data_IF_487691039865
#
_entry.id   IF_487691039865
#
_cell.length_a   1.000
_cell.length_b   1.000
_cell.length_c   1.000
_cell.angle_alpha   90.00
_cell.angle_beta   90.00
_cell.angle_gamma   90.00
#
_symmetry.space_group_name_H-M   'P 1'
#
loop_
_entity.id
_entity.type
_entity.pdbx_description
1 polymer ?
#
# COMPACT_ATOMS: atom_id res chain seq x y z
N UNK A 1 -7.33 3.60 3.68
CA UNK A 1 -6.72 4.33 2.84
C UNK A 1 -7.66 4.35 1.52
N UNK A 2 -8.48 3.23 1.42
CA UNK A 2 -9.88 3.53 0.53
C UNK A 2 -10.85 4.29 1.19
N UNK A 3 -11.03 5.09 2.58
CA UNK A 3 -11.47 5.76 2.92
C UNK A 3 -11.40 7.16 2.68
N UNK A 4 -9.78 7.73 2.81
CA UNK A 4 -9.58 8.60 2.24
C UNK A 4 -9.72 8.83 0.63
N UNK A 5 -9.68 7.73 0.09
CA UNK A 5 -9.77 7.94 -1.71
C UNK A 5 -11.25 8.17 -1.74
N UNK A 6 -12.50 7.81 -1.09
CA UNK A 6 -13.64 8.08 -1.29
C UNK A 6 -13.99 9.88 -0.62
N UNK A 7 -13.71 10.63 -0.23
CA UNK A 7 -13.97 11.56 0.02
C UNK A 7 -13.07 12.34 -0.76
N UNK A 8 -13.18 11.91 -2.45
CA UNK A 8 -12.77 12.87 -3.32
C UNK A 8 -11.15 13.73 -3.36
N UNK A 9 -10.56 13.77 -2.01
CA UNK A 9 -9.33 15.05 -1.69
C UNK A 9 -8.40 14.69 -2.09
N UNK A 10 -8.33 13.23 -2.08
CA UNK A 10 -6.46 12.96 -1.88
C UNK A 10 -7.07 11.42 -3.45
N UNK A 11 -5.87 11.60 -4.42
CA UNK A 11 -5.55 10.57 -5.10
C UNK A 11 -4.84 9.63 -4.82
N UNK A 12 -4.96 8.41 -4.89
CA UNK A 12 -4.18 7.32 -4.25
C UNK A 12 -2.89 7.27 -5.22
N UNK A 13 -3.39 7.17 -6.44
CA UNK A 13 -1.98 7.60 -7.47
C UNK A 13 -1.17 8.79 -7.27
N UNK A 14 -1.17 9.98 -6.74
CA UNK A 14 -0.38 10.94 -6.87
C UNK A 14 0.34 10.91 -5.43
N UNK A 15 1.17 10.48 -4.98
CA UNK A 15 2.27 10.99 -4.11
C UNK A 15 1.60 11.49 -3.20
N UNK A 16 1.89 10.96 -1.64
CA UNK A 16 1.53 11.55 -0.66
C UNK A 16 1.81 13.37 -0.37
N UNK A 17 0.54 14.05 -1.29
CA UNK A 17 0.46 15.37 -1.40
C UNK A 17 0.70 15.87 -0.04
N UNK A 18 1.67 17.41 -0.03
CA UNK A 18 1.80 18.03 1.56
C UNK A 18 0.40 18.19 2.40
N UNK A 19 0.06 17.51 3.38
CA UNK A 19 -1.19 17.63 4.57
C UNK A 19 -1.98 16.47 4.26
N UNK A 20 -1.12 15.36 3.93
CA UNK A 20 -2.19 14.20 4.26
C UNK A 20 -2.04 13.57 5.45
N UNK A 21 -1.02 13.83 5.62
CA UNK A 21 -0.79 13.49 7.44
C UNK A 21 -1.54 13.96 8.37
N UNK A 22 -1.88 14.93 8.31
CA UNK A 22 -2.83 16.30 9.40
C UNK A 22 -3.83 15.45 9.42
N UNK A 23 -4.63 15.24 8.08
CA UNK A 23 -6.14 14.58 7.62
C UNK A 23 -6.18 13.25 8.28
N UNK A 24 -4.66 12.16 8.09
CA UNK A 24 -5.23 11.11 8.69
C UNK A 24 -5.36 11.09 10.19
N UNK A 25 -4.54 11.86 10.46
CA UNK A 25 -4.31 12.59 12.03
C UNK A 25 -6.28 13.04 12.52
N UNK A 26 -6.41 13.84 11.68
CA UNK A 26 -8.08 14.12 12.10
C UNK A 26 -8.81 13.51 11.92
N UNK A 27 -8.83 12.39 10.83
CA UNK A 27 -9.45 10.83 10.82
C UNK A 27 -9.78 10.12 11.95
N UNK A 28 -8.25 9.77 12.51
CA UNK A 28 -8.29 8.74 13.68
C UNK A 28 -8.78 9.68 14.52
N UNK A 29 -8.72 10.74 14.95
CA UNK A 29 -9.19 11.69 15.80
C UNK A 29 -10.55 11.39 16.22
N UNK A 30 -11.13 11.25 15.06
CA UNK A 30 -12.60 10.82 15.17
C UNK A 30 -13.19 9.46 14.94
N UNK A 31 -12.48 9.07 15.12
CA UNK A 31 -12.48 7.45 14.91
C UNK A 31 -11.88 6.48 16.05
N UNK A 32 -10.74 7.08 16.45
CA UNK A 32 -10.00 6.72 18.00
C UNK A 32 -10.01 8.14 18.92
N UNK A 33 -10.94 8.67 19.52
CA UNK A 33 -10.99 9.56 20.12
C UNK A 33 -10.05 9.17 21.44
N UNK A 34 -9.09 10.22 21.91
CA UNK A 34 -7.99 9.54 22.74
C UNK A 34 -7.02 8.85 22.95
N UNK A 35 -6.74 8.38 20.83
CA UNK A 35 -5.53 7.85 20.94
C UNK A 35 -4.20 8.58 21.58
N UNK A 36 -4.14 9.87 21.01
CA UNK A 36 -3.58 10.41 21.26
C UNK A 36 -2.21 10.55 19.95
N UNK A 37 -2.49 10.29 18.86
CA UNK A 37 -2.13 10.22 17.77
C UNK A 37 -1.57 11.45 17.05
N UNK A 38 -0.21 11.46 16.59
CA UNK A 38 0.03 12.73 16.39
C UNK A 38 0.70 12.52 15.12
N UNK A 39 0.38 13.12 13.36
CA UNK A 39 1.17 13.15 12.40
C UNK A 39 2.47 12.54 12.42
N UNK A 40 3.30 13.32 12.99
CA UNK A 40 4.51 13.52 13.38
C UNK A 40 4.81 12.72 15.10
N UNK A 41 5.12 12.18 15.90
CA UNK A 41 6.28 11.09 14.99
C UNK A 41 5.33 9.64 14.48
N UNK A 42 4.14 9.68 15.31
CA UNK A 42 3.51 8.07 14.96
C UNK A 42 2.86 7.98 13.93
N UNK A 43 1.94 8.87 13.20
CA UNK A 43 1.89 8.45 11.82
C UNK A 43 2.95 8.48 10.81
N UNK A 44 3.88 9.11 10.58
CA UNK A 44 5.06 9.04 9.58
C UNK A 44 5.99 7.97 9.68
N UNK A 45 6.13 7.23 11.24
CA UNK A 45 6.93 6.13 11.30
C UNK A 45 5.74 4.75 10.86
N UNK A 46 5.00 4.95 11.44
CA UNK A 46 4.13 3.39 10.85
C UNK A 46 3.80 3.67 9.32
N UNK A 47 3.61 4.81 8.43
CA UNK A 47 3.17 4.71 7.15
C UNK A 47 4.92 4.19 6.13
N UNK A 48 6.34 4.62 7.16
CA UNK A 48 7.43 4.44 6.63
C UNK A 48 7.60 2.81 6.75
N UNK A 49 7.30 2.33 7.86
CA UNK A 49 7.28 0.83 7.86
C UNK A 49 6.21 0.01 7.32
N UNK A 50 5.01 0.66 6.85
CA UNK A 50 4.28 -0.09 5.87
C UNK A 50 4.58 0.17 4.63
N UNK A 51 5.13 0.87 4.10
CA UNK A 51 6.01 0.83 2.87
C UNK A 51 6.97 -0.04 2.55
N UNK A 52 7.41 -0.09 3.47
CA UNK A 52 8.55 -1.05 3.32
C UNK A 52 8.24 -2.10 2.93
N UNK A 53 7.61 -2.75 3.88
CA UNK A 53 7.49 -4.33 4.44
C UNK A 53 6.41 -4.57 3.32
N UNK A 54 5.54 -3.87 2.44
CA UNK A 54 4.33 -3.29 1.13
C UNK A 54 5.56 -4.04 -0.20
N UNK A 55 6.85 -3.53 -0.09
CA UNK A 55 7.55 -3.75 -1.32
C UNK A 55 8.01 -5.44 -1.18
N UNK A 56 8.64 -5.99 -0.03
CA UNK A 56 8.40 -7.14 0.33
C UNK A 56 7.85 -7.96 -0.03
N UNK A 57 6.56 -7.69 0.27
CA UNK A 57 5.17 -8.65 0.00
C UNK A 57 5.27 -8.54 -1.48
N UNK A 58 5.28 -7.39 -2.24
CA UNK A 58 4.45 -7.03 -3.58
C UNK A 58 5.85 -7.80 -4.49
N UNK A 59 7.24 -7.69 -4.30
CA UNK A 59 7.96 -8.53 -4.66
C UNK A 59 7.90 -9.69 -4.65
N UNK A 60 7.89 -10.33 -3.45
CA UNK A 60 7.55 -11.52 -3.27
C UNK A 60 5.89 -12.63 -4.02
N UNK A 61 4.95 -11.51 -4.06
CA UNK A 61 4.19 -11.88 -5.58
C UNK A 61 4.56 -12.10 -6.85
N UNK A 62 5.08 -10.86 -7.03
CA UNK A 62 5.42 -10.82 -8.34
C UNK A 62 6.76 -11.77 -9.14
N UNK A 63 7.39 -12.23 -8.33
CA UNK A 63 8.06 -13.41 -8.10
C UNK A 63 7.79 -14.48 -8.27
N UNK A 64 6.80 -14.71 -7.83
CA UNK A 64 5.92 -16.35 -7.65
C UNK A 64 4.90 -16.56 -8.87
N UNK A 65 4.38 -15.11 -9.38
CA UNK A 65 3.61 -14.69 -10.60
C UNK A 65 4.31 -15.07 -12.21
N UNK A 66 6.11 -14.53 -11.82
CA UNK A 66 7.10 -15.13 -13.44
C UNK A 66 6.92 -16.43 -12.91
N UNK A 67 7.24 -17.21 -12.37
CA UNK A 67 7.75 -18.58 -11.62
C UNK A 67 6.84 -18.88 -12.36
N UNK A 68 4.88 -19.20 -12.15
CA UNK A 68 4.04 -19.90 -12.58
C UNK A 68 3.92 -19.45 -13.87
N UNK A 69 4.21 -18.16 -14.71
CA UNK A 69 4.04 -18.14 -15.92
C UNK A 69 5.27 -18.79 -16.75
N UNK A 70 5.85 -18.92 -16.60
CA UNK A 70 7.46 -19.34 -17.18
C UNK A 70 7.03 -21.30 -17.14
N UNK A 71 6.54 -21.61 -16.11
CA UNK A 71 6.34 -22.56 -16.13
C UNK A 71 4.85 -23.58 -17.11
N UNK A 72 4.16 -22.21 -16.57
CA UNK A 72 2.88 -22.57 -18.43
C UNK A 72 3.46 -22.08 -19.69
N UNK A 73 4.55 -21.27 -20.06
CA UNK A 73 4.88 -21.26 -21.21
C UNK A 73 5.72 -22.28 -21.63
N UNK A 74 6.55 -22.92 -20.87
CA UNK A 74 7.29 -24.02 -20.94
C UNK A 74 6.41 -24.99 -21.37
N UNK A 75 5.04 -25.33 -20.57
CA UNK A 75 4.37 -26.66 -21.12
C UNK A 75 3.48 -26.43 -22.51
N UNK A 76 3.06 -25.42 -22.83
CA UNK A 76 3.00 -24.98 -24.06
C UNK A 76 3.75 -25.07 -25.31
N UNK A 77 4.97 -24.60 -24.78
CA UNK A 77 6.11 -25.19 -25.99
C UNK A 77 6.33 -26.36 -25.84
N UNK A 78 6.31 -27.47 -25.13
CA UNK A 78 6.17 -28.63 -25.42
C UNK A 78 4.76 -29.52 -26.06
N UNK A 79 3.81 -28.97 -25.48
CA UNK A 79 2.53 -29.93 -26.06
C UNK A 79 2.39 -29.63 -27.62
N UNK A 80 3.02 -28.33 -28.49
CA UNK A 80 3.57 -28.02 -29.54
C UNK A 80 3.86 -28.62 -30.48
N UNK A 81 4.99 -29.05 -29.98
CA UNK A 81 5.68 -30.44 -30.81
C UNK A 81 5.02 -31.71 -30.30
#
# INVERSE_FOLDING_TARGET
MVDMHNVRTFNADTRFKAGYLNELEKMLEKALPHAMLKAKPNLESKIRTLKRDWVIVYDMHQATRKDAQTTTDIIEEIDVE
#
